data_IF_243005419821
#
_entry.id   IF_243005419821
#
_cell.length_a   1.000
_cell.length_b   1.000
_cell.length_c   1.000
_cell.angle_alpha   90.00
_cell.angle_beta   90.00
_cell.angle_gamma   90.00
#
_symmetry.space_group_name_H-M   'P 1'
#
loop_
_entity.id
_entity.type
_entity.pdbx_description
1 polymer ?
#
# COMPACT_ATOMS: atom_id res chain seq x y z
N UNK A 1 13.70 1.16 1.18
CA UNK A 1 13.86 1.85 2.75
C UNK A 1 13.48 3.10 2.59
N UNK A 2 12.56 3.79 3.45
CA UNK A 2 11.62 5.22 3.30
C UNK A 2 12.11 6.30 4.34
N UNK A 3 12.80 7.16 4.19
CA UNK A 3 13.45 7.87 5.15
C UNK A 3 12.68 8.92 5.75
N UNK A 4 11.96 8.24 7.13
CA UNK A 4 11.29 9.03 8.42
C UNK A 4 10.99 10.61 8.17
N UNK A 5 12.27 10.82 8.14
CA UNK A 5 12.45 12.56 8.38
C UNK A 5 11.99 13.25 7.31
N UNK A 6 11.50 12.67 6.03
CA UNK A 6 11.02 13.41 4.78
C UNK A 6 9.85 13.55 4.57
N UNK A 7 9.09 12.93 6.50
CA UNK A 7 7.60 12.46 5.96
C UNK A 7 7.04 13.53 7.52
N UNK A 8 7.78 13.93 8.10
CA UNK A 8 7.61 14.77 9.05
C UNK A 8 7.37 16.34 8.64
N UNK A 9 6.13 16.82 8.60
CA UNK A 9 5.79 18.11 8.45
C UNK A 9 5.70 19.02 9.73
N UNK A 10 6.45 20.19 9.75
CA UNK A 10 6.51 20.50 11.00
C UNK A 10 5.45 21.66 10.90
N UNK A 11 4.56 21.86 10.13
CA UNK A 11 3.62 22.89 10.19
C UNK A 11 2.00 21.90 10.71
N UNK A 12 2.31 20.90 10.96
CA UNK A 12 1.10 20.01 12.01
C UNK A 12 -0.12 19.33 11.28
N UNK A 13 0.35 18.89 9.68
CA UNK A 13 -0.72 17.83 9.16
C UNK A 13 0.28 16.48 9.05
N UNK A 14 0.04 16.02 10.86
CA UNK A 14 0.03 14.49 11.13
C UNK A 14 -0.28 13.33 10.32
N UNK A 15 -1.39 13.69 9.95
CA UNK A 15 -2.29 12.36 9.17
C UNK A 15 -1.96 11.81 7.83
N UNK A 16 -1.70 13.30 7.01
CA UNK A 16 -1.47 13.43 5.30
C UNK A 16 0.13 12.75 5.28
N UNK A 17 1.12 13.31 6.28
CA UNK A 17 2.56 12.84 6.36
C UNK A 17 2.60 11.06 7.02
N UNK A 18 1.67 10.68 8.20
CA UNK A 18 1.81 9.09 8.29
C UNK A 18 0.93 8.40 6.98
N UNK A 19 0.00 8.79 6.19
CA UNK A 19 -0.23 7.86 5.26
C UNK A 19 0.67 7.95 3.83
N UNK A 20 1.44 9.31 3.62
CA UNK A 20 2.35 9.36 2.61
C UNK A 20 3.20 8.01 2.94
N UNK A 21 4.14 8.25 3.69
CA UNK A 21 4.90 7.79 4.97
C UNK A 21 4.32 5.71 4.82
N UNK A 22 3.10 5.50 5.22
CA UNK A 22 2.38 4.28 5.18
C UNK A 22 2.65 3.70 3.63
N UNK A 23 2.08 4.78 2.78
CA UNK A 23 2.55 4.12 1.31
C UNK A 23 3.81 4.12 1.10
N UNK A 24 4.49 4.80 0.96
CA UNK A 24 6.06 4.15 0.50
C UNK A 24 6.63 3.12 1.26
N UNK A 25 6.57 3.29 2.79
CA UNK A 25 7.18 1.83 3.04
C UNK A 25 6.16 0.82 2.99
N UNK A 26 5.14 0.28 2.51
CA UNK A 26 3.96 -0.85 2.26
C UNK A 26 4.04 -0.88 0.63
N UNK A 27 4.43 0.32 -0.15
CA UNK A 27 4.47 0.02 -1.42
C UNK A 27 5.65 -1.30 -1.95
N UNK A 28 6.43 -1.75 -0.98
CA UNK A 28 7.14 -2.48 -1.76
C UNK A 28 6.85 -4.32 -1.46
N UNK A 29 6.57 -4.38 -2.08
CA UNK A 29 6.08 -6.25 -2.16
C UNK A 29 7.30 -7.06 -2.07
N UNK A 30 7.69 -7.12 -0.81
CA UNK A 30 9.05 -8.27 -1.02
C UNK A 30 9.03 -9.38 -1.82
N UNK A 31 10.00 -9.75 -2.31
CA UNK A 31 10.63 -10.34 -3.48
C UNK A 31 9.80 -12.12 -3.00
N UNK A 32 10.30 -12.46 -1.65
CA UNK A 32 9.97 -13.29 -0.93
C UNK A 32 8.37 -13.77 -0.92
N UNK A 33 7.57 -12.72 -0.81
CA UNK A 33 6.26 -13.10 -1.14
C UNK A 33 6.13 -13.41 -2.71
N UNK A 34 6.19 -12.59 -3.47
CA UNK A 34 6.37 -13.56 -4.59
C UNK A 34 6.69 -14.67 -4.76
N UNK A 35 7.71 -15.04 -4.47
CA UNK A 35 8.35 -16.99 -4.75
C UNK A 35 7.13 -17.75 -3.92
N UNK A 36 6.54 -17.07 -3.42
CA UNK A 36 5.58 -17.92 -1.85
C UNK A 36 4.59 -18.02 -2.86
N UNK A 37 3.82 -16.74 -3.15
CA UNK A 37 2.87 -16.61 -4.31
C UNK A 37 3.02 -17.97 -5.49
N UNK A 38 4.19 -17.55 -6.53
CA UNK A 38 4.70 -18.83 -7.44
C UNK A 38 4.87 -20.04 -7.23
N UNK A 39 5.48 -20.14 -5.76
CA UNK A 39 5.18 -21.68 -5.46
C UNK A 39 4.15 -22.28 -4.87
N UNK A 40 3.10 -21.86 -4.35
CA UNK A 40 1.71 -22.11 -4.37
C UNK A 40 0.66 -22.06 -5.46
N UNK A 41 1.60 -21.30 -6.77
CA UNK A 41 0.40 -20.98 -7.78
C UNK A 41 -0.58 -19.94 -7.16
N UNK A 42 -0.37 -19.36 -6.10
CA UNK A 42 -1.42 -17.97 -5.99
C UNK A 42 -1.20 -17.06 -6.90
N UNK A 43 -2.60 -16.91 -7.82
CA UNK A 43 -2.88 -15.85 -8.48
C UNK A 43 -2.87 -14.68 -7.96
N UNK A 44 -2.65 -13.01 -7.91
CA UNK A 44 -3.27 -12.35 -7.43
C UNK A 44 -4.19 -12.15 -8.11
N UNK A 45 -5.40 -11.57 -7.30
CA UNK A 45 -6.49 -11.60 -7.31
C UNK A 45 -6.39 -10.23 -7.72
N UNK A 46 -6.75 -9.28 -9.26
CA UNK A 46 -6.89 -8.19 -9.37
C UNK A 46 -8.46 -8.15 -8.65
N UNK A 47 -8.63 -7.15 -7.32
CA UNK A 47 -9.28 -6.46 -6.85
C UNK A 47 -10.26 -5.49 -7.72
N UNK A 48 -11.11 -6.21 -8.91
CA UNK A 48 -12.19 -5.27 -8.86
C UNK A 48 -12.83 -4.93 -8.21
N UNK A 49 -12.41 -3.68 -8.15
CA UNK A 49 -13.21 -2.44 -7.24
C UNK A 49 -14.48 -3.23 -8.06
N UNK A 50 -15.30 -3.48 -7.93
CA UNK A 50 -16.92 -3.59 -7.67
C UNK A 50 -17.21 -2.04 -7.12
N UNK A 51 -17.39 -1.14 -7.96
CA UNK A 51 -17.93 0.12 -7.86
C UNK A 51 -19.48 -0.50 -7.54
N UNK A 52 -20.55 -0.76 -6.51
CA UNK A 52 -20.88 -0.96 -5.92
C UNK A 52 -21.87 0.30 -5.96
N UNK A 53 -22.77 0.22 -7.44
CA UNK A 53 -23.73 1.29 -8.23
C UNK A 53 -25.06 1.10 -7.19
N UNK A 54 -24.80 1.57 -6.74
CA UNK A 54 -26.37 2.05 -5.33
C UNK A 54 -27.66 1.75 -6.77
N UNK A 55 -28.67 0.70 -6.21
CA UNK A 55 -29.58 0.93 -6.89
C UNK A 55 -30.91 2.09 -6.54
N UNK A 56 -31.50 2.63 -7.50
CA UNK A 56 -32.40 3.86 -7.53
C UNK A 56 -33.71 3.29 -6.39
#
# INVERSE_FOLDING_TARGET
FVPFRDYIDRRGNHILSMARLAKDVLAEIPDQFLQYMRSRGIKPQHSSHSTSSKPP
#
